data_IF_633795285760
#
_entry.id   IF_633795285760
#
_cell.length_a   1.000
_cell.length_b   1.000
_cell.length_c   1.000
_cell.angle_alpha   90.00
_cell.angle_beta   90.00
_cell.angle_gamma   90.00
#
_symmetry.space_group_name_H-M   'P 1'
#
loop_
_entity.id
_entity.type
_entity.pdbx_description
1 polymer ?
#
# COMPACT_ATOMS: atom_id res chain seq x y z
N UNK A 1 -13.66 23.93 46.72
CA UNK A 1 -12.84 24.45 45.48
C UNK A 1 -12.36 23.10 44.83
N UNK A 2 -12.98 22.03 45.12
CA UNK A 2 -12.18 20.78 44.14
C UNK A 2 -12.79 19.94 43.16
N UNK A 3 -14.12 20.25 42.70
CA UNK A 3 -14.98 19.67 41.73
C UNK A 3 -14.93 19.83 40.60
N UNK A 4 -14.39 21.20 40.32
CA UNK A 4 -14.20 22.18 39.18
C UNK A 4 -12.67 21.97 38.47
N UNK A 5 -11.82 21.55 39.43
CA UNK A 5 -10.35 21.33 38.87
C UNK A 5 -10.45 19.93 38.64
N UNK A 6 -10.71 18.73 39.52
CA UNK A 6 -11.00 17.52 38.69
C UNK A 6 -11.60 17.93 37.34
N UNK A 7 -12.31 18.24 37.15
CA UNK A 7 -13.78 18.38 35.98
C UNK A 7 -12.33 18.66 34.34
N UNK A 8 -11.79 19.74 35.21
CA UNK A 8 -10.59 20.24 34.09
C UNK A 8 -9.52 19.49 34.28
N UNK A 9 -9.09 18.73 34.84
CA UNK A 9 -8.06 17.75 34.39
C UNK A 9 -8.32 16.37 33.78
N UNK A 10 -9.58 15.99 34.59
CA UNK A 10 -10.24 15.09 33.35
C UNK A 10 -10.21 15.31 31.73
N UNK A 11 -10.95 16.86 31.59
CA UNK A 11 -10.90 16.87 30.26
C UNK A 11 -9.95 17.26 29.41
N UNK A 12 -8.90 18.05 30.11
CA UNK A 12 -7.13 18.05 29.69
C UNK A 12 -6.85 16.71 29.86
N UNK A 13 -7.16 15.62 29.92
CA UNK A 13 -6.13 14.18 29.71
C UNK A 13 -7.05 13.55 28.85
N UNK A 14 -8.04 14.00 28.42
CA UNK A 14 -9.17 13.25 27.81
C UNK A 14 -8.92 14.08 26.50
N UNK A 15 -8.76 15.25 26.27
CA UNK A 15 -7.89 15.76 25.16
C UNK A 15 -6.88 15.11 24.57
N UNK A 16 -6.08 14.87 25.59
CA UNK A 16 -4.61 14.46 25.79
C UNK A 16 -4.53 13.06 24.91
N UNK A 17 -5.48 12.05 25.16
CA UNK A 17 -5.61 10.83 24.78
C UNK A 17 -6.44 10.56 23.10
N UNK A 18 -7.21 11.83 23.04
CA UNK A 18 -7.75 11.84 22.08
C UNK A 18 -6.53 12.29 20.41
N UNK A 19 -6.24 13.11 21.14
CA UNK A 19 -4.31 13.80 20.05
C UNK A 19 -3.40 12.64 19.80
N UNK A 20 -3.36 11.47 21.16
CA UNK A 20 -2.31 10.54 20.37
C UNK A 20 -2.69 9.45 19.44
N UNK A 21 -4.20 9.43 19.15
CA UNK A 21 -4.65 8.12 18.32
C UNK A 21 -4.55 8.76 16.41
N UNK A 22 -3.86 9.91 16.19
CA UNK A 22 -4.03 10.99 14.98
C UNK A 22 -2.50 10.02 13.76
N UNK A 23 -2.01 9.00 14.47
CA UNK A 23 -0.86 8.42 13.63
C UNK A 23 -1.24 6.84 13.07
N UNK A 24 -1.66 6.82 12.22
CA UNK A 24 -1.89 5.50 11.45
C UNK A 24 -1.12 5.32 10.88
N UNK A 25 -0.11 3.49 10.20
CA UNK A 25 0.51 3.41 9.50
C UNK A 25 -0.64 3.55 8.17
N UNK A 26 0.31 3.92 6.57
CA UNK A 26 -0.13 3.99 5.55
C UNK A 26 -0.12 2.67 4.57
N UNK A 27 -1.42 2.41 4.43
CA UNK A 27 -1.37 1.28 3.52
C UNK A 27 -2.13 1.58 1.46
N UNK A 28 -1.23 1.70 0.88
CA UNK A 28 -1.39 1.70 -0.34
C UNK A 28 -1.35 0.93 -1.44
N UNK A 29 -2.71 0.70 -1.83
CA UNK A 29 -3.79 -0.08 -2.60
C UNK A 29 -3.36 0.38 -4.25
N UNK A 30 -2.74 -0.54 -4.93
CA UNK A 30 -2.71 -0.52 -6.20
C UNK A 30 -2.95 -0.74 -7.00
N UNK A 31 -3.91 -0.48 -8.08
CA UNK A 31 -4.16 -0.58 -9.55
C UNK A 31 -3.33 -0.76 -10.50
N UNK A 32 -1.84 -1.66 -10.44
CA UNK A 32 -1.57 -1.48 -11.68
C UNK A 32 -2.03 -2.02 -13.58
N UNK A 33 -1.64 -1.01 -14.37
CA UNK A 33 -2.19 -0.79 -15.69
C UNK A 33 -0.87 -0.84 -16.44
N UNK A 34 -1.40 -1.57 -17.42
CA UNK A 34 -0.76 -1.25 -19.28
C UNK A 34 -0.09 0.38 -19.43
N UNK A 35 0.78 1.17 -19.58
CA UNK A 35 0.86 1.99 -20.29
C UNK A 35 1.32 2.37 -21.82
N UNK A 36 1.25 0.96 -22.00
CA UNK A 36 1.61 1.07 -23.53
C UNK A 36 1.16 -0.49 -24.23
N UNK A 37 0.59 -0.17 -25.50
CA UNK A 37 0.17 -0.58 -26.53
C UNK A 37 1.21 -1.97 -26.21
N UNK A 38 0.37 -3.10 -26.55
CA UNK A 38 1.08 -4.70 -26.75
C UNK A 38 1.04 -4.79 -28.47
N UNK A 39 2.40 -5.32 -29.30
CA UNK A 39 2.33 -5.51 -30.77
C UNK A 39 1.74 -6.84 -30.91
N UNK A 40 1.03 -6.82 -31.73
CA UNK A 40 0.40 -8.20 -32.22
C UNK A 40 1.75 -9.10 -33.15
N UNK A 41 2.46 -9.82 -32.57
CA UNK A 41 3.56 -10.49 -32.77
C UNK A 41 3.86 -12.19 -32.34
N UNK A 42 2.70 -12.20 -31.86
CA UNK A 42 2.37 -13.98 -31.16
C UNK A 42 1.84 -14.44 -32.70
N UNK A 43 2.68 -16.02 -32.89
CA UNK A 43 2.50 -16.52 -33.62
C UNK A 43 1.97 -18.18 -33.10
N UNK A 44 0.94 -17.78 -32.35
CA UNK A 44 -0.25 -19.27 -31.45
C UNK A 44 0.93 -19.90 -31.00
N UNK A 45 1.76 -19.19 -30.40
CA UNK A 45 2.82 -20.65 -29.32
C UNK A 45 2.07 -20.24 -28.08
N UNK A 46 2.00 -21.84 -27.38
CA UNK A 46 1.51 -21.40 -25.93
C UNK A 46 2.92 -20.64 -24.98
N UNK A 47 2.89 -19.38 -24.45
CA UNK A 47 3.35 -18.94 -23.53
C UNK A 47 2.65 -19.00 -22.45
N UNK A 48 3.90 -19.42 -21.50
CA UNK A 48 3.57 -18.73 -19.50
C UNK A 48 4.69 -17.81 -19.09
N UNK A 49 3.85 -16.70 -18.67
CA UNK A 49 4.07 -15.61 -17.98
C UNK A 49 4.36 -16.12 -16.68
N UNK A 50 4.93 -15.52 -15.90
CA UNK A 50 4.71 -15.12 -13.71
C UNK A 50 5.98 -13.34 -14.15
N UNK A 51 5.01 -12.97 -13.25
CA UNK A 51 4.73 -11.59 -12.88
C UNK A 51 5.14 -12.01 -11.07
N UNK A 52 7.10 -11.54 -10.94
CA UNK A 52 7.46 -11.60 -9.89
C UNK A 52 7.62 -10.01 -9.08
N UNK A 53 7.21 -9.58 -7.84
CA UNK A 53 7.56 -8.91 -6.88
C UNK A 53 8.82 -8.66 -6.33
N UNK A 54 10.28 -8.47 -6.89
CA UNK A 54 11.64 -8.24 -6.26
C UNK A 54 11.84 -7.56 -5.03
N UNK A 55 10.87 -7.01 -4.38
CA UNK A 55 11.27 -6.22 -3.34
C UNK A 55 11.32 -6.83 -2.40
N UNK A 56 11.91 -6.82 -1.35
CA UNK A 56 12.84 -6.98 0.12
C UNK A 56 11.55 -7.32 0.88
N UNK A 57 11.10 -6.23 0.96
CA UNK A 57 10.14 -5.58 1.59
C UNK A 57 8.54 -5.02 1.34
N UNK A 58 7.57 -5.29 1.98
CA UNK A 58 6.28 -4.20 1.77
C UNK A 58 6.33 -3.16 2.13
N UNK A 59 7.77 -2.57 2.76
CA UNK A 59 7.87 -1.20 2.81
C UNK A 59 8.29 -0.72 1.93
N UNK A 60 7.87 0.65 1.62
CA UNK A 60 8.10 0.91 0.04
C UNK A 60 8.95 2.71 0.79
N UNK A 61 8.52 2.62 1.66
CA UNK A 61 9.62 4.27 2.33
C UNK A 61 8.92 4.89 3.44
N UNK A 62 8.71 5.87 4.04
CA UNK A 62 8.42 6.31 5.26
C UNK A 62 7.89 8.09 4.42
N UNK A 63 7.07 8.35 4.95
CA UNK A 63 6.47 10.00 4.83
C UNK A 63 7.49 10.77 5.47
N UNK A 64 7.82 10.50 6.33
CA UNK A 64 9.29 12.28 6.93
C UNK A 64 10.35 11.54 7.25
N UNK A 65 11.09 10.51 6.51
CA UNK A 65 12.46 10.20 6.53
C UNK A 65 12.80 9.47 7.76
N UNK A 66 12.00 9.20 8.88
CA UNK A 66 12.11 8.76 9.98
C UNK A 66 11.25 7.18 9.97
N UNK A 67 11.84 6.25 10.23
CA UNK A 67 11.12 5.11 10.30
C UNK A 67 10.56 4.51 11.38
N UNK A 68 9.71 5.67 12.35
CA UNK A 68 8.12 5.43 13.19
C UNK A 68 7.20 4.66 12.72
N UNK A 69 7.02 4.06 13.31
CA UNK A 69 5.87 2.74 13.25
C UNK A 69 4.80 3.35 12.28
N UNK A 70 4.48 4.80 12.78
CA UNK A 70 3.26 5.37 12.27
C UNK A 70 3.55 6.12 10.82
N UNK A 71 5.34 6.05 10.69
CA UNK A 71 5.38 6.94 9.50
C UNK A 71 5.57 6.07 8.24
N UNK A 72 5.90 4.65 8.14
CA UNK A 72 5.56 4.02 7.33
C UNK A 72 4.61 3.56 6.16
N UNK A 73 5.02 3.73 4.74
CA UNK A 73 3.87 3.27 3.87
C UNK A 73 4.39 2.21 3.09
N UNK A 74 3.47 1.02 3.07
CA UNK A 74 3.26 -0.43 2.98
C UNK A 74 2.28 -0.39 1.65
N UNK A 75 2.82 -1.45 0.90
CA UNK A 75 2.59 -2.07 -0.58
C UNK A 75 2.48 -3.32 -0.04
N UNK A 76 1.31 -3.93 0.06
CA UNK A 76 1.35 -5.71 0.17
C UNK A 76 1.93 -6.24 -0.85
N UNK A 77 2.68 -7.31 -1.24
CA UNK A 77 2.93 -7.98 -2.27
C UNK A 77 1.82 -9.05 -2.51
N UNK A 78 1.71 -9.51 -1.23
CA UNK A 78 -0.11 -11.01 -1.74
C UNK A 78 -1.02 -10.33 -2.37
N UNK A 79 -1.36 -8.90 -2.40
CA UNK A 79 -2.08 -8.53 -3.25
C UNK A 79 -1.64 -7.52 -4.14
N UNK A 80 -0.46 -7.15 -4.82
CA UNK A 80 0.00 -7.07 -5.90
C UNK A 80 0.36 -7.67 -7.07
N UNK A 81 0.80 -8.66 -6.63
CA UNK A 81 1.40 -9.49 -7.64
C UNK A 81 0.31 -10.43 -8.48
N UNK A 82 -0.72 -11.14 -7.90
CA UNK A 82 -2.03 -11.40 -8.44
C UNK A 82 -3.04 -10.14 -9.63
N UNK A 83 -2.12 -8.90 -8.64
CA UNK A 83 -3.09 -7.88 -10.25
C UNK A 83 -1.68 -8.07 -11.45
N UNK A 84 -0.99 -7.59 -11.11
CA UNK A 84 0.55 -7.78 -12.22
C UNK A 84 0.09 -9.21 -12.66
N UNK A 85 0.39 -10.40 -12.11
CA UNK A 85 0.19 -11.47 -13.22
C UNK A 85 -0.94 -11.48 -14.01
N UNK A 86 -2.13 -10.91 -13.38
CA UNK A 86 -3.35 -11.04 -14.74
C UNK A 86 -3.01 -10.00 -16.11
N UNK A 87 -2.45 -9.06 -15.49
CA UNK A 87 -1.92 -7.68 -16.29
C UNK A 87 -1.04 -8.08 -17.29
N UNK A 88 0.01 -9.27 -17.07
CA UNK A 88 1.15 -9.72 -17.84
C UNK A 88 0.42 -10.79 -18.65
N UNK A 89 -0.45 -11.65 -18.09
CA UNK A 89 -1.07 -12.71 -19.13
C UNK A 89 -2.16 -12.27 -20.04
N UNK A 90 -2.93 -10.92 -19.89
CA UNK A 90 -3.64 -10.12 -21.00
C UNK A 90 -2.42 -9.55 -22.04
N UNK A 91 -1.44 -9.27 -21.67
CA UNK A 91 -0.45 -8.97 -22.25
C UNK A 91 -0.02 -9.84 -23.74
N UNK A 92 0.10 -10.84 -23.00
CA UNK A 92 0.50 -12.40 -23.77
C UNK A 92 -0.59 -12.34 -24.36
N UNK A 93 -1.68 -12.33 -23.96
CA UNK A 93 -3.13 -12.79 -24.54
C UNK A 93 -3.44 -11.80 -25.90
N UNK A 94 -3.12 -10.74 -25.57
CA UNK A 94 -3.49 -9.27 -26.44
C UNK A 94 -2.29 -9.35 -27.58
N UNK A 95 -0.92 -10.28 -27.49
CA UNK A 95 0.19 -10.80 -28.64
C UNK A 95 -0.32 -11.39 -29.50
N UNK A 96 -1.49 -12.31 -29.19
CA UNK A 96 -1.84 -12.96 -30.61
C UNK A 96 -0.95 -14.77 -30.17
#
# INVERSE_FOLDING_TARGET
MNRRHALRAALVLLTLALLAGCASPHYLQLNPQRSVNVPQIGSGQTVTVAAVDERDSDVIGTRTGSAMSTAVITVNAHELVPQLQREAELAVRDMG
#
